data_IF_421930378085
#
_entry.id   IF_421930378085
#
_cell.length_a   1.000
_cell.length_b   1.000
_cell.length_c   1.000
_cell.angle_alpha   90.00
_cell.angle_beta   90.00
_cell.angle_gamma   90.00
#
_symmetry.space_group_name_H-M   'P 1'
#
loop_
_entity.id
_entity.type
_entity.pdbx_description
1 polymer ?
#
# COMPACT_ATOMS: atom_id res chain seq x y z
N UNK A 1 -4.68 -4.19 7.20
CA UNK A 1 -5.52 -2.89 7.60
C UNK A 1 -6.71 -3.33 7.70
N UNK A 2 -7.46 -2.52 8.84
CA UNK A 2 -8.76 -2.79 9.26
C UNK A 2 -9.39 -1.64 9.29
N UNK A 3 -10.75 -1.64 9.44
CA UNK A 3 -11.73 -0.16 9.20
C UNK A 3 -11.12 0.74 10.36
N UNK A 4 -10.69 1.62 9.92
CA UNK A 4 -10.20 2.78 10.56
C UNK A 4 -8.74 3.06 10.54
N UNK A 5 -7.88 2.41 10.12
CA UNK A 5 -6.62 2.12 10.25
C UNK A 5 -6.21 2.98 8.74
N UNK A 6 -5.17 4.25 9.42
CA UNK A 6 -4.17 5.18 8.76
C UNK A 6 -3.47 3.99 7.89
N UNK A 7 -2.90 4.36 6.68
CA UNK A 7 -2.05 3.34 5.53
C UNK A 7 -1.75 3.99 4.80
N UNK A 8 -0.55 3.75 3.96
CA UNK A 8 0.57 4.06 3.10
C UNK A 8 -0.31 2.98 1.86
N UNK A 9 -0.77 4.21 0.93
CA UNK A 9 -1.20 3.54 -0.61
C UNK A 9 -0.25 3.40 -1.53
N UNK A 10 0.19 1.83 -1.64
CA UNK A 10 1.41 2.68 -3.42
C UNK A 10 0.23 2.32 -4.38
N UNK A 11 0.15 3.59 -5.01
CA UNK A 11 -0.92 3.91 -6.31
C UNK A 11 -0.37 3.37 -7.33
N UNK A 12 0.57 2.52 -7.95
CA UNK A 12 1.35 2.29 -9.09
C UNK A 12 1.05 0.29 -9.40
N UNK A 13 1.18 0.31 -10.53
CA UNK A 13 1.15 -1.38 -10.98
C UNK A 13 1.82 -2.07 -10.72
N UNK A 14 3.12 -1.69 -11.30
CA UNK A 14 4.03 -2.78 -11.37
C UNK A 14 4.87 -2.87 -9.77
N UNK A 15 5.04 -1.68 -9.09
CA UNK A 15 5.18 -1.63 -7.78
C UNK A 15 4.12 -2.27 -6.46
N UNK A 16 2.75 -1.93 -7.13
CA UNK A 16 2.22 -3.52 -6.29
C UNK A 16 2.10 -4.56 -6.22
N UNK A 17 2.61 -5.10 -8.27
CA UNK A 17 2.82 -6.71 -8.08
C UNK A 17 3.61 -6.84 -7.29
N UNK A 18 4.68 -5.93 -7.64
CA UNK A 18 6.47 -6.59 -6.34
C UNK A 18 6.07 -6.65 -4.91
N UNK A 19 5.51 -5.54 -4.52
CA UNK A 19 4.49 -5.91 -3.13
C UNK A 19 4.15 -7.16 -2.64
N UNK A 20 3.90 -7.23 -3.45
CA UNK A 20 2.27 -8.93 -3.53
C UNK A 20 3.59 -9.78 -4.14
N UNK A 21 4.77 -9.99 -4.51
CA UNK A 21 5.43 -11.12 -5.17
C UNK A 21 4.91 -11.75 -6.29
N UNK A 22 3.82 -11.04 -6.90
CA UNK A 22 2.61 -11.76 -7.81
C UNK A 22 2.85 -10.55 -9.40
N UNK A 23 3.53 -11.08 -10.23
CA UNK A 23 3.49 -10.65 -11.23
C UNK A 23 2.51 -10.77 -12.69
N UNK A 24 1.36 -11.14 -12.19
CA UNK A 24 0.21 -11.44 -12.73
C UNK A 24 -0.96 -10.98 -11.82
N UNK A 25 -0.91 -9.95 -10.86
CA UNK A 25 -1.90 -9.66 -10.00
C UNK A 25 -2.43 -8.89 -10.78
N UNK A 26 -3.74 -8.64 -11.08
CA UNK A 26 -4.70 -7.49 -11.88
C UNK A 26 -4.96 -6.49 -10.86
N UNK A 27 -3.42 -6.06 -10.42
CA UNK A 27 -4.01 -4.59 -8.90
C UNK A 27 -3.21 -3.22 -9.77
N UNK A 28 -4.38 -2.07 -8.96
CA UNK A 28 -3.38 -1.41 -9.52
C UNK A 28 -2.70 -0.11 -8.37
N UNK A 29 -3.43 -1.03 -6.86
CA UNK A 29 -3.12 -0.20 -5.58
C UNK A 29 -2.58 -1.58 -4.21
N UNK A 30 -2.21 -1.18 -3.43
CA UNK A 30 -1.93 -1.97 -2.31
C UNK A 30 -1.59 -0.92 -1.31
N UNK A 31 -2.42 -1.44 -0.09
CA UNK A 31 -1.56 -1.08 1.10
C UNK A 31 0.08 -1.88 1.32
N UNK A 32 1.09 -0.97 1.56
CA UNK A 32 2.03 -1.07 2.09
C UNK A 32 2.56 -0.98 3.29
N UNK A 33 1.88 -0.55 4.35
CA UNK A 33 2.04 -0.32 5.68
C UNK A 33 1.16 0.16 6.10
N UNK A 34 0.89 0.21 7.55
CA UNK A 34 0.47 0.85 8.54
C UNK A 34 0.87 2.15 8.94
N UNK A 35 0.25 2.91 9.12
CA UNK A 35 1.05 4.60 9.87
C UNK A 35 0.85 4.44 11.15
N UNK A 36 1.93 4.71 12.47
CA UNK A 36 1.99 4.88 13.65
C UNK A 36 1.74 6.40 13.75
N UNK A 37 2.58 7.02 12.86
CA UNK A 37 2.27 8.34 13.81
C UNK A 37 2.67 9.73 12.16
N UNK A 38 2.06 10.46 12.01
CA UNK A 38 2.96 12.11 11.31
C UNK A 38 3.21 12.75 11.93
N UNK A 39 4.14 13.56 11.27
CA UNK A 39 5.08 14.79 12.02
C UNK A 39 4.39 15.86 10.85
N UNK A 40 3.60 16.89 11.20
CA UNK A 40 3.84 17.84 10.15
C UNK A 40 4.65 18.80 10.83
N UNK A 41 5.26 19.65 10.11
CA UNK A 41 6.54 21.11 10.61
C UNK A 41 5.69 22.17 10.29
#
# INVERSE_FOLDING_TARGET
>A
AGIGDTVLVNREGNGARQALQNPDACVISVIVGIVDSTTVA
#
